data_IF_182377769647
#
_entry.id   IF_182377769647
#
_cell.length_a   1.000
_cell.length_b   1.000
_cell.length_c   1.000
_cell.angle_alpha   90.00
_cell.angle_beta   90.00
_cell.angle_gamma   90.00
#
_symmetry.space_group_name_H-M   'P 1'
#
loop_
_entity.id
_entity.type
_entity.pdbx_description
1 polymer ?
#
# COMPACT_ATOMS: atom_id res chain seq x y z
N UNK A 1 15.17 -12.05 -25.94
CA UNK A 1 14.19 -11.10 -25.22
C UNK A 1 14.41 -9.93 -25.95
N UNK A 2 13.20 -9.34 -26.39
CA UNK A 2 13.53 -7.75 -27.11
C UNK A 2 13.05 -6.97 -27.11
N UNK A 3 14.11 -6.33 -26.13
CA UNK A 3 14.24 -5.03 -25.48
C UNK A 3 14.15 -3.57 -26.42
N UNK A 4 13.30 -3.34 -26.45
CA UNK A 4 13.73 -1.70 -27.36
C UNK A 4 13.83 -0.59 -26.28
N UNK A 5 15.02 0.30 -26.61
CA UNK A 5 15.18 1.18 -26.01
C UNK A 5 15.61 2.53 -26.58
N UNK A 6 14.94 3.61 -26.38
CA UNK A 6 15.04 5.04 -26.99
C UNK A 6 16.31 5.72 -26.12
N UNK A 7 17.79 5.83 -27.21
CA UNK A 7 18.60 6.71 -26.25
C UNK A 7 18.66 8.00 -25.52
N UNK A 8 17.41 8.49 -26.83
CA UNK A 8 17.39 9.84 -26.56
C UNK A 8 16.41 10.83 -25.79
N UNK A 9 15.34 9.91 -25.51
CA UNK A 9 14.10 9.85 -24.26
C UNK A 9 14.85 9.18 -22.87
N UNK A 10 15.95 8.37 -22.91
CA UNK A 10 16.11 7.23 -22.10
C UNK A 10 15.08 6.70 -21.42
N UNK A 11 13.87 6.12 -22.42
CA UNK A 11 12.68 5.23 -22.07
C UNK A 11 13.14 3.86 -23.25
N UNK A 12 12.69 3.01 -22.13
CA UNK A 12 13.26 1.81 -22.90
C UNK A 12 11.49 0.57 -22.25
N UNK A 13 11.29 -0.35 -22.89
CA UNK A 13 9.89 -1.36 -22.99
C UNK A 13 10.91 -2.85 -22.94
N UNK A 14 10.84 -3.98 -22.48
CA UNK A 14 10.83 -5.21 -22.62
C UNK A 14 9.66 -5.94 -22.59
N UNK A 15 9.26 -6.79 -23.90
CA UNK A 15 8.41 -7.66 -23.78
C UNK A 15 8.48 -9.02 -23.01
N UNK A 16 7.44 -8.59 -22.24
CA UNK A 16 7.41 -10.18 -21.11
C UNK A 16 7.36 -11.32 -22.31
N UNK A 17 7.83 -12.41 -21.36
CA UNK A 17 8.04 -13.88 -21.73
C UNK A 17 6.74 -14.60 -22.17
N UNK A 18 5.64 -13.82 -21.08
CA UNK A 18 4.55 -14.94 -21.34
C UNK A 18 3.82 -14.17 -22.53
N UNK A 19 3.86 -13.51 -23.49
CA UNK A 19 3.70 -12.75 -24.23
C UNK A 19 3.39 -14.00 -25.77
N UNK A 20 2.32 -14.45 -26.22
CA UNK A 20 2.25 -15.81 -26.88
C UNK A 20 0.89 -15.45 -28.09
N UNK A 21 0.84 -16.57 -28.74
CA UNK A 21 0.32 -16.53 -29.73
C UNK A 21 -1.00 -17.46 -29.78
N UNK A 22 -2.04 -17.48 -29.20
CA UNK A 22 -3.51 -18.17 -29.66
C UNK A 22 -3.27 -18.98 -30.89
N UNK A 23 -3.35 -20.55 -30.87
CA UNK A 23 -3.43 -21.50 -32.01
C UNK A 23 -4.61 -21.55 -32.89
N UNK A 24 -6.01 -21.17 -31.73
CA UNK A 24 -6.96 -21.86 -32.26
C UNK A 24 -7.91 -20.20 -32.74
N UNK A 25 -7.80 -18.94 -32.75
CA UNK A 25 -7.81 -17.99 -33.02
C UNK A 25 -6.87 -17.25 -33.99
N UNK A 26 -5.77 -17.44 -33.65
CA UNK A 26 -4.35 -16.65 -34.67
C UNK A 26 -4.53 -15.79 -33.90
N UNK A 27 -4.71 -14.81 -32.57
CA UNK A 27 -4.70 -13.50 -31.77
C UNK A 27 -3.12 -13.74 -31.25
N UNK A 28 -2.70 -12.87 -31.37
CA UNK A 28 -1.34 -12.60 -30.70
C UNK A 28 -1.38 -11.02 -29.39
N UNK A 29 -0.94 -12.11 -28.05
CA UNK A 29 -1.06 -11.04 -27.15
C UNK A 29 0.05 -10.83 -26.63
N UNK A 30 0.58 -9.80 -26.73
CA UNK A 30 1.40 -9.25 -26.25
C UNK A 30 1.57 -8.40 -25.13
N UNK A 31 2.22 -8.90 -24.17
CA UNK A 31 2.28 -7.79 -22.91
C UNK A 31 3.78 -7.37 -22.99
N UNK A 32 4.15 -5.60 -22.40
CA UNK A 32 5.24 -5.08 -22.83
C UNK A 32 5.27 -4.31 -20.82
N UNK A 33 6.38 -3.86 -20.45
CA UNK A 33 6.72 -3.27 -19.61
C UNK A 33 7.58 -2.20 -19.79
N UNK A 34 7.21 -1.27 -18.61
CA UNK A 34 8.19 0.31 -19.31
C UNK A 34 9.34 0.15 -17.88
N UNK A 35 10.37 0.78 -18.86
CA UNK A 35 11.34 0.89 -17.99
C UNK A 35 12.13 2.57 -18.06
N UNK A 36 12.03 3.22 -17.25
CA UNK A 36 12.73 4.73 -17.64
C UNK A 36 14.28 4.82 -16.79
N UNK A 37 15.10 5.07 -17.51
CA UNK A 37 16.64 5.54 -16.82
C UNK A 37 16.95 4.29 -16.37
N UNK A 38 16.59 3.03 -16.91
CA UNK A 38 16.77 1.78 -16.72
C UNK A 38 16.34 1.36 -15.60
N UNK A 39 15.43 1.73 -14.64
CA UNK A 39 14.59 0.88 -13.82
C UNK A 39 13.30 0.96 -14.17
N UNK A 40 12.59 -0.43 -13.97
CA UNK A 40 11.17 -0.72 -14.21
C UNK A 40 9.93 0.26 -13.45
N UNK A 41 9.06 0.66 -14.39
CA UNK A 41 7.96 1.59 -13.72
C UNK A 41 7.28 1.08 -13.33
N UNK A 42 6.94 0.19 -12.16
CA UNK A 42 5.90 -0.26 -11.29
C UNK A 42 4.77 -0.01 -11.70
N UNK A 43 3.69 -1.17 -12.35
CA UNK A 43 2.43 -1.45 -12.86
C UNK A 43 2.29 -0.27 -14.12
N UNK A 44 2.87 -0.41 -14.82
CA UNK A 44 3.26 0.51 -15.90
C UNK A 44 3.27 -0.91 -16.96
N UNK A 45 1.96 -1.02 -17.67
CA UNK A 45 1.66 -2.25 -18.59
C UNK A 45 1.55 -1.56 -19.61
N UNK A 46 1.81 -2.20 -21.17
CA UNK A 46 0.83 -2.29 -21.90
C UNK A 46 0.47 -3.97 -22.00
N UNK A 47 -0.98 -3.80 -22.83
CA UNK A 47 -1.49 -5.50 -23.41
C UNK A 47 -1.94 -5.08 -24.84
N UNK A 48 -1.64 -5.64 -26.05
CA UNK A 48 -1.82 -5.76 -26.77
C UNK A 48 -2.49 -7.10 -27.64
N UNK A 49 -3.32 -7.23 -28.21
CA UNK A 49 -3.82 -7.89 -29.06
C UNK A 49 -3.63 -7.76 -30.42
N UNK A 50 -3.49 -8.52 -30.79
CA UNK A 50 -2.79 -7.92 -32.37
C UNK A 50 -3.42 -9.57 -33.56
N UNK A 51 -3.71 -9.49 -34.68
CA UNK A 51 -4.41 -10.50 -35.31
C UNK A 51 -4.46 -9.91 -36.87
N UNK A 52 -3.31 -10.68 -37.90
CA UNK A 52 -2.90 -10.58 -39.07
C UNK A 52 -2.57 -9.25 -39.61
N UNK A 53 -1.43 -8.57 -38.89
CA UNK A 53 -0.77 -7.54 -38.99
C UNK A 53 -1.69 -6.41 -37.82
N UNK A 54 -2.69 -6.32 -37.82
CA UNK A 54 -3.84 -5.28 -37.55
C UNK A 54 -4.09 -5.75 -35.85
N UNK A 55 -3.89 -4.36 -35.09
CA UNK A 55 -4.36 -3.97 -33.82
C UNK A 55 -5.81 -4.83 -33.35
N UNK A 56 -6.08 -5.34 -32.54
CA UNK A 56 -7.51 -5.39 -32.29
C UNK A 56 -8.39 -5.00 -30.82
N UNK A 57 -7.41 -4.83 -30.23
CA UNK A 57 -7.53 -4.10 -28.88
C UNK A 57 -5.94 -3.17 -28.12
N UNK A 58 -6.09 -2.58 -27.36
CA UNK A 58 -4.80 -2.49 -26.59
C UNK A 58 -5.15 -1.89 -25.25
N UNK A 59 -4.40 -2.17 -23.97
CA UNK A 59 -4.81 -1.44 -23.13
C UNK A 59 -3.44 -0.80 -22.97
N UNK A 60 -2.89 0.35 -22.07
CA UNK A 60 -1.94 1.38 -22.03
C UNK A 60 -2.15 2.19 -20.65
N UNK A 61 -1.14 1.52 -19.82
CA UNK A 61 -0.96 2.48 -18.39
C UNK A 61 1.30 3.06 -18.16
N UNK A 62 1.28 2.89 -19.47
CA UNK A 62 2.68 3.24 -19.54
C UNK A 62 2.76 5.27 -18.71
N UNK A 63 4.24 5.54 -18.45
CA UNK A 63 4.31 6.78 -17.92
C UNK A 63 4.33 7.13 -19.45
N UNK A 64 3.58 8.98 -19.09
CA UNK A 64 3.60 9.50 -20.45
C UNK A 64 5.11 10.88 -20.57
N UNK A 65 5.38 10.98 -19.27
CA UNK A 65 6.39 11.82 -19.12
C UNK A 65 7.73 11.29 -19.58
N UNK A 66 8.68 12.56 -19.28
CA UNK A 66 10.32 12.53 -19.35
C UNK A 66 10.57 11.74 -18.50
N UNK A 67 11.99 11.26 -18.31
CA UNK A 67 12.91 10.75 -17.46
C UNK A 67 13.11 11.44 -16.32
N UNK A 68 12.66 11.19 -15.35
CA UNK A 68 13.03 12.64 -14.16
C UNK A 68 14.33 12.99 -14.09
N UNK A 69 15.16 13.92 -14.26
CA UNK A 69 16.32 14.60 -14.59
C UNK A 69 17.15 15.23 -12.84
N UNK A 70 15.65 14.96 -11.98
CA UNK A 70 16.69 15.70 -10.97
C UNK A 70 15.80 15.02 -9.56
N UNK A 71 16.26 13.91 -8.36
CA UNK A 71 15.55 13.36 -7.60
C UNK A 71 15.16 14.89 -6.54
N UNK A 72 15.31 15.79 -7.09
CA UNK A 72 15.34 17.62 -5.84
C UNK A 72 13.70 17.77 -6.07
N UNK A 73 12.73 17.59 -7.14
CA UNK A 73 11.64 17.53 -6.89
C UNK A 73 10.98 17.58 -5.00
N UNK A 74 10.59 18.22 -4.75
CA UNK A 74 10.11 17.95 -3.27
C UNK A 74 8.61 18.14 -3.85
N UNK A 75 8.33 17.02 -4.09
CA UNK A 75 7.00 16.74 -4.43
C UNK A 75 6.20 16.62 -2.83
N UNK A 76 4.98 16.99 -3.22
CA UNK A 76 4.41 16.93 -2.08
C UNK A 76 3.69 15.94 -2.34
N UNK A 77 3.72 14.76 -1.23
CA UNK A 77 3.49 13.19 -0.73
C UNK A 77 1.72 13.70 -0.63
N UNK A 78 1.04 12.89 -1.26
CA UNK A 78 -0.42 12.93 -1.38
C UNK A 78 -0.53 12.89 0.68
N UNK A 79 -0.33 12.13 1.01
CA UNK A 79 -0.11 11.88 2.16
C UNK A 79 -0.36 12.94 3.39
N UNK A 80 0.98 13.64 3.32
CA UNK A 80 1.75 14.49 3.76
C UNK A 80 0.59 15.79 3.94
N UNK A 81 0.30 15.99 2.55
CA UNK A 81 -0.47 17.61 2.28
C UNK A 81 -1.91 17.02 2.63
N UNK A 82 -2.53 16.32 2.88
CA UNK A 82 -3.53 15.57 3.45
C UNK A 82 -3.50 15.92 4.44
N UNK A 83 -2.56 15.69 5.49
CA UNK A 83 -2.17 15.35 7.03
C UNK A 83 -2.13 16.95 7.17
N UNK A 84 -1.41 17.67 6.59
CA UNK A 84 -1.22 19.17 6.65
C UNK A 84 -2.73 20.08 6.65
N UNK A 85 -3.31 19.59 5.43
CA UNK A 85 -4.48 20.16 5.55
C UNK A 85 -5.58 19.80 6.27
N UNK A 86 -5.82 18.82 6.92
CA UNK A 86 -6.29 18.37 7.94
C UNK A 86 -5.97 19.05 9.37
N UNK A 87 -4.45 18.86 9.45
CA UNK A 87 -3.92 19.87 10.48
C UNK A 87 -4.58 21.35 10.49
N UNK A 88 -4.41 21.82 9.90
CA UNK A 88 -5.02 22.94 9.19
C UNK A 88 -6.55 23.54 9.46
N UNK A 89 -7.32 22.54 9.13
CA UNK A 89 -8.78 22.54 9.24
C UNK A 89 -8.79 22.25 11.04
N UNK A 90 -8.57 21.96 11.79
CA UNK A 90 -8.58 20.73 12.82
C UNK A 90 -8.33 22.30 13.72
N UNK A 91 -7.07 23.17 13.45
CA UNK A 91 -6.22 24.19 14.03
C UNK A 91 -8.07 25.50 14.17
N UNK A 92 -8.19 25.71 12.38
CA UNK A 92 -9.02 26.54 12.37
C UNK A 92 -10.85 26.28 12.89
N UNK A 93 -11.26 25.13 13.39
CA UNK A 93 -12.64 24.62 13.62
C UNK A 93 -12.01 25.19 15.32
N UNK A 94 -11.01 24.35 15.89
CA UNK A 94 -10.61 25.21 17.60
C UNK A 94 -10.62 26.74 17.77
N UNK A 95 -10.30 27.39 16.72
CA UNK A 95 -10.09 29.02 16.71
C UNK A 95 -11.50 29.86 16.78
N UNK A 96 -12.49 28.72 16.13
CA UNK A 96 -13.92 29.19 15.54
C UNK A 96 -14.56 28.83 16.87
N UNK A 97 -14.55 27.99 17.65
CA UNK A 97 -15.07 27.23 19.36
C UNK A 97 -14.50 28.46 20.24
N UNK A 98 -13.43 28.63 20.30
CA UNK A 98 -12.50 29.79 21.28
C UNK A 98 -13.02 31.02 21.27
N UNK A 99 -13.26 31.56 19.85
CA UNK A 99 -13.22 33.28 19.55
C UNK A 99 -14.52 34.14 20.88
N UNK A 100 -13.86 34.90 21.72
CA UNK A 100 -14.47 35.25 22.24
C UNK A 100 -15.83 36.50 21.75
N UNK A 101 -15.69 36.89 20.62
CA UNK A 101 -16.51 37.40 19.58
C UNK A 101 -17.51 37.03 19.15
N UNK A 102 -18.11 35.53 19.44
CA UNK A 102 -19.35 34.34 19.29
C UNK A 102 -20.57 35.34 20.02
N UNK A 103 -20.11 36.40 20.96
CA UNK A 103 -21.31 36.98 21.85
C UNK A 103 -22.09 37.41 20.53
N UNK A 104 -21.50 38.23 19.23
CA UNK A 104 -22.60 38.85 18.34
C UNK A 104 -23.00 37.92 17.26
N UNK A 105 -22.62 37.10 16.97
CA UNK A 105 -23.13 35.81 15.95
C UNK A 105 -24.33 35.23 15.98
N UNK A 106 -25.51 35.29 15.88
CA UNK A 106 -27.03 34.71 15.96
C UNK A 106 -26.38 32.92 15.35
N UNK A 107 -25.50 32.31 16.24
CA UNK A 107 -25.81 31.06 15.65
C UNK A 107 -26.41 30.43 17.10
N UNK A 108 -27.55 29.53 16.19
CA UNK A 108 -28.27 28.81 17.53
C UNK A 108 -27.63 27.87 18.13
N UNK A 109 -28.48 26.95 18.71
CA UNK A 109 -27.58 25.99 19.82
C UNK A 109 -27.26 24.95 18.65
N UNK A 110 -28.38 24.48 17.69
CA UNK A 110 -28.51 23.43 16.49
C UNK A 110 -26.76 23.83 15.59
N UNK A 111 -26.32 24.92 15.48
CA UNK A 111 -25.40 24.90 14.61
C UNK A 111 -24.29 24.69 15.63
N UNK A 112 -23.97 25.22 17.03
CA UNK A 112 -23.28 24.50 17.74
C UNK A 112 -22.71 23.09 17.44
N UNK A 113 -23.84 22.67 17.97
CA UNK A 113 -23.93 21.01 18.32
C UNK A 113 -22.77 20.48 16.75
N UNK A 114 -23.29 20.70 15.37
CA UNK A 114 -23.21 20.49 13.89
C UNK A 114 -21.33 20.59 14.24
N UNK A 115 -21.18 22.54 15.22
CA UNK A 115 -20.05 22.44 14.73
C UNK A 115 -19.13 21.73 15.75
N UNK A 116 -18.98 21.30 17.02
CA UNK A 116 -19.18 20.16 17.83
C UNK A 116 -18.61 18.45 17.20
N UNK A 117 -20.14 18.29 16.63
CA UNK A 117 -19.79 17.08 16.20
C UNK A 117 -18.45 16.84 14.80
N UNK A 118 -18.59 17.96 14.15
CA UNK A 118 -17.76 18.18 12.73
C UNK A 118 -16.35 17.97 13.34
N UNK A 119 -16.11 18.75 14.65
CA UNK A 119 -14.56 19.26 15.60
C UNK A 119 -14.42 17.57 15.45
N UNK A 120 -15.53 17.08 16.42
CA UNK A 120 -15.17 15.44 16.92
C UNK A 120 -14.89 14.24 15.75
N UNK A 121 -15.60 14.30 14.66
CA UNK A 121 -14.84 13.89 13.54
C UNK A 121 -13.56 14.15 12.90
N UNK A 122 -13.13 15.37 12.49
CA UNK A 122 -11.77 15.91 12.52
C UNK A 122 -10.91 15.47 13.61
N UNK A 123 -10.79 15.50 15.00
CA UNK A 123 -10.20 15.01 15.69
C UNK A 123 -9.78 13.23 15.46
N UNK A 124 -11.10 12.87 15.37
CA UNK A 124 -11.16 11.10 14.88
C UNK A 124 -10.16 11.07 13.55
N UNK A 125 -10.14 11.78 12.32
CA UNK A 125 -9.64 11.96 11.44
C UNK A 125 -8.95 12.27 11.42
N UNK A 126 -7.71 13.29 11.89
CA UNK A 126 -6.64 13.33 12.50
C UNK A 126 -5.60 12.55 13.09
N UNK A 127 -6.48 12.26 14.19
CA UNK A 127 -5.65 10.78 14.88
C UNK A 127 -5.09 10.18 14.36
N UNK A 128 -6.64 9.66 13.71
CA UNK A 128 -6.54 7.63 12.69
C UNK A 128 -5.51 8.20 11.81
N UNK A 129 -5.23 9.26 10.83
CA UNK A 129 -4.85 9.18 9.95
C UNK A 129 -2.95 9.76 10.08
N UNK A 130 -3.10 10.31 11.03
CA UNK A 130 -1.94 11.61 10.97
C UNK A 130 -1.28 11.57 12.37
N UNK A 131 -1.64 11.07 13.30
CA UNK A 131 -0.64 11.10 14.67
C UNK A 131 0.50 10.07 14.39
N UNK A 132 0.33 9.12 13.66
CA UNK A 132 1.10 8.32 14.01
C UNK A 132 2.09 7.35 12.77
N UNK A 133 2.32 8.94 12.26
CA UNK A 133 3.16 8.91 10.53
C UNK A 133 4.59 8.76 10.82
N UNK A 134 5.43 8.35 10.80
CA UNK A 134 6.65 8.20 11.45
C UNK A 134 7.53 8.49 10.26
N UNK A 135 7.57 10.12 10.57
CA UNK A 135 9.01 10.42 9.41
C UNK A 135 9.90 9.98 9.79
N UNK A 136 10.85 9.12 8.54
CA UNK A 136 12.16 8.72 8.84
C UNK A 136 13.14 9.41 8.62
N UNK A 137 13.84 10.35 8.82
CA UNK A 137 15.11 10.76 8.70
C UNK A 137 15.01 12.31 7.89
N UNK A 138 16.10 13.06 8.63
CA UNK A 138 15.82 14.38 8.17
C UNK A 138 15.32 14.97 6.50
N UNK A 139 14.89 16.04 6.37
CA UNK A 139 13.68 16.61 5.21
C UNK A 139 15.23 17.32 4.26
N UNK A 140 15.77 16.52 3.15
CA UNK A 140 16.52 17.13 2.19
C UNK A 140 17.80 16.66 2.38
N UNK A 141 17.85 15.82 3.21
CA UNK A 141 19.62 14.82 2.59
C UNK A 141 19.28 13.61 1.68
N UNK A 142 20.29 13.48 0.73
CA UNK A 142 20.18 12.63 -0.09
C UNK A 142 20.63 10.67 0.57
N UNK A 143 19.76 10.33 0.42
CA UNK A 143 20.22 9.24 0.73
C UNK A 143 21.04 8.26 -0.56
N UNK A 144 22.38 8.27 -0.57
CA UNK A 144 22.77 8.25 -1.66
C UNK A 144 23.43 6.88 -1.74
N UNK A 145 22.90 6.25 -0.91
CA UNK A 145 23.56 4.79 -0.56
C UNK A 145 22.35 3.95 -1.16
N UNK A 146 20.84 4.11 -1.56
CA UNK A 146 19.60 3.48 -2.24
C UNK A 146 19.42 2.17 -1.09
N UNK A 147 19.87 2.29 -0.15
CA UNK A 147 19.89 1.34 1.32
C UNK A 147 18.32 1.13 1.23
N UNK A 148 17.70 -0.03 1.12
CA UNK A 148 16.84 -0.78 1.33
C UNK A 148 15.73 -0.96 2.70
N UNK A 149 17.43 -1.19 3.60
CA UNK A 149 17.00 -1.28 5.02
C UNK A 149 15.92 -0.31 5.73
N UNK A 150 16.34 0.94 5.38
CA UNK A 150 15.61 2.17 6.36
C UNK A 150 13.98 2.54 5.57
N UNK A 151 14.12 2.43 4.79
CA UNK A 151 12.70 2.58 4.16
C UNK A 151 11.90 1.33 4.42
N UNK A 152 12.48 -0.09 4.70
CA UNK A 152 11.67 -1.10 5.10
C UNK A 152 11.18 -0.90 6.64
N UNK A 153 12.53 -0.58 7.56
CA UNK A 153 11.89 0.19 8.77
C UNK A 153 10.74 1.09 8.89
N UNK A 154 10.71 2.05 8.36
CA UNK A 154 9.59 2.99 7.92
C UNK A 154 8.54 2.78 7.62
N UNK A 155 8.28 1.95 7.14
CA UNK A 155 6.72 0.99 6.67
C UNK A 155 7.09 0.13 8.09
N UNK A 156 7.71 -0.62 8.47
CA UNK A 156 7.44 -1.41 9.73
C UNK A 156 6.81 -0.94 10.93
N UNK A 157 7.38 0.22 10.89
CA UNK A 157 6.75 1.12 12.10
C UNK A 157 5.49 1.61 12.03
N UNK A 158 5.10 1.45 10.56
CA UNK A 158 2.96 2.14 10.74
C UNK A 158 2.48 0.36 10.90
N UNK A 159 3.45 -1.08 10.28
CA UNK A 159 2.69 -2.14 9.65
C UNK A 159 2.42 -3.00 10.94
N UNK A 160 3.74 -3.14 12.44
CA UNK A 160 3.59 -3.74 13.69
C UNK A 160 2.53 -3.26 14.13
N UNK A 161 2.24 -4.26 15.19
CA UNK A 161 1.04 -4.12 16.24
C UNK A 161 1.46 -3.16 17.42
N UNK A 162 0.01 -1.87 17.90
CA UNK A 162 0.72 -1.11 18.79
C UNK A 162 1.67 -2.42 20.19
N UNK A 163 1.47 -3.54 20.46
CA UNK A 163 1.26 -4.71 21.46
C UNK A 163 2.57 -5.28 20.74
N UNK A 164 3.63 -4.95 19.59
CA UNK A 164 4.56 -6.12 19.19
C UNK A 164 6.10 -5.60 19.90
N UNK A 165 6.11 -6.44 20.58
CA UNK A 165 7.40 -5.97 21.49
C UNK A 165 8.68 -5.49 20.89
N UNK A 166 8.96 -5.50 19.50
CA UNK A 166 9.60 -4.71 19.00
C UNK A 166 9.23 -3.54 18.18
N UNK A 167 8.35 -3.40 18.75
CA UNK A 167 7.56 -1.38 17.95
C UNK A 167 8.57 -0.49 18.43
N UNK A 168 8.87 -0.63 19.80
CA UNK A 168 9.17 0.82 20.34
C UNK A 168 10.86 0.66 20.21
N UNK A 169 11.48 -0.35 19.82
CA UNK A 169 12.68 -0.91 20.08
C UNK A 169 13.42 0.25 18.23
N UNK A 170 12.12 -0.32 17.27
CA UNK A 170 12.46 -0.12 15.74
C UNK A 170 12.34 1.18 15.71
N UNK A 171 11.30 2.16 16.42
CA UNK A 171 11.11 3.48 16.19
C UNK A 171 12.10 4.50 17.05
N UNK A 172 12.84 3.88 17.89
CA UNK A 172 13.90 4.07 19.36
C UNK A 172 15.21 4.14 18.32
N UNK A 173 15.70 3.07 17.76
CA UNK A 173 17.24 2.37 17.36
C UNK A 173 16.89 1.41 15.78
N UNK A 174 16.18 2.57 14.50
CA UNK A 174 16.29 2.12 13.80
C UNK A 174 18.07 1.36 12.99
N UNK A 175 18.88 2.33 13.46
CA UNK A 175 20.16 2.17 12.99
C UNK A 175 20.94 0.87 13.11
N UNK A 176 20.22 0.54 14.35
CA UNK A 176 20.99 -0.74 15.02
C UNK A 176 20.10 -1.88 14.47
N UNK A 177 18.81 -1.67 14.03
CA UNK A 177 18.15 -2.71 13.29
C UNK A 177 18.43 -2.82 11.96
N UNK A 178 18.96 -1.76 11.18
CA UNK A 178 19.22 -2.23 10.05
C UNK A 178 20.61 -2.60 10.02
N UNK A 179 21.56 -2.19 11.09
CA UNK A 179 22.91 -3.11 11.30
C UNK A 179 22.76 -4.69 11.24
N UNK A 180 21.78 -5.40 11.74
CA UNK A 180 21.12 -6.71 11.88
C UNK A 180 21.01 -7.02 10.66
N UNK A 181 20.15 -6.35 9.65
CA UNK A 181 19.19 -7.13 8.73
C UNK A 181 20.87 -7.06 7.66
N UNK A 182 20.07 -8.73 7.69
CA UNK A 182 21.17 -9.40 6.28
C UNK A 182 20.60 -8.94 4.91
N UNK A 183 21.48 -8.27 4.06
CA UNK A 183 20.82 -7.85 2.36
C UNK A 183 21.35 -9.39 1.09
N UNK A 184 21.34 -9.85 0.64
CA UNK A 184 21.68 -10.71 -0.26
C UNK A 184 20.90 -10.30 -1.60
N UNK A 185 21.68 -10.20 -2.56
CA UNK A 185 21.56 -9.71 -3.59
C UNK A 185 20.91 -11.05 -4.44
N UNK A 186 19.22 -10.83 -4.77
CA UNK A 186 18.85 -12.21 -5.78
C UNK A 186 19.01 -11.89 -7.03
N UNK A 187 19.93 -12.27 -7.77
CA UNK A 187 20.01 -12.93 -9.68
C UNK A 187 19.37 -14.36 -9.49
N UNK A 188 17.95 -13.48 -9.97
CA UNK A 188 17.11 -14.46 -10.77
C UNK A 188 17.27 -15.18 -12.07
N UNK A 189 17.11 -16.19 -12.16
CA UNK A 189 17.59 -17.19 -12.99
C UNK A 189 17.02 -16.72 -14.30
N UNK A 190 15.95 -16.66 -14.52
CA UNK A 190 14.68 -16.38 -15.12
C UNK A 190 15.23 -14.60 -16.04
N UNK A 191 15.95 -15.23 -17.00
CA UNK A 191 16.03 -14.25 -17.77
C UNK A 191 15.60 -12.30 -17.72
N UNK A 192 15.07 -11.61 -16.69
CA UNK A 192 15.00 -10.17 -17.21
C UNK A 192 15.85 -9.21 -16.84
N UNK A 193 16.35 -8.49 -17.39
CA UNK A 193 17.24 -7.30 -17.04
C UNK A 193 16.50 -6.41 -16.63
N UNK A 194 16.47 -6.03 -15.27
CA UNK A 194 16.54 -4.84 -15.02
C UNK A 194 16.10 -4.43 -13.54
N UNK A 195 15.69 -5.26 -12.69
CA UNK A 195 15.68 -4.93 -11.39
C UNK A 195 16.71 -5.54 -10.93
N UNK A 196 17.44 -4.88 -9.65
CA UNK A 196 18.70 -5.21 -8.39
C UNK A 196 17.56 -5.86 -7.11
N UNK A 197 16.93 -7.06 -7.43
CA UNK A 197 16.75 -7.59 -6.38
C UNK A 197 17.23 -7.99 -5.44
N UNK A 198 16.72 -7.66 -3.82
CA UNK A 198 17.67 -7.81 -2.64
C UNK A 198 16.36 -8.76 -1.89
N UNK A 199 16.91 -9.77 -1.46
CA UNK A 199 16.13 -10.23 -0.21
C UNK A 199 17.03 -10.07 0.52
N UNK A 200 16.18 -9.56 2.26
CA UNK A 200 16.53 -9.04 3.53
C UNK A 200 16.28 -9.65 4.31
N UNK A 201 17.04 -10.47 5.11
CA UNK A 201 16.86 -11.82 6.32
C UNK A 201 17.13 -10.69 7.78
N UNK A 202 16.47 -11.16 9.21
CA UNK A 202 16.51 -10.75 10.06
C UNK A 202 15.34 -9.21 10.36
N UNK A 203 14.77 -9.77 9.97
CA UNK A 203 13.47 -8.28 9.66
C UNK A 203 12.64 -8.45 10.21
N UNK A 204 12.32 -7.36 11.73
CA UNK A 204 11.62 -7.42 12.98
C UNK A 204 10.10 -7.77 12.67
N UNK A 205 9.67 -8.62 12.98
CA UNK A 205 7.97 -9.18 12.67
C UNK A 205 8.01 -9.91 11.06
N UNK A 206 8.99 -9.72 10.60
CA UNK A 206 8.46 -10.32 9.54
C UNK A 206 9.02 -12.31 9.83
N UNK A 207 7.72 -12.99 8.75
CA UNK A 207 7.55 -14.72 9.29
C UNK A 207 8.73 -15.22 7.66
N UNK A 208 9.00 -14.27 7.10
CA UNK A 208 10.01 -14.95 6.40
C UNK A 208 10.91 -13.78 5.32
N UNK A 209 11.86 -14.04 4.44
CA UNK A 209 12.90 -13.18 4.01
C UNK A 209 12.33 -12.25 2.99
N UNK A 210 12.22 -10.61 3.38
CA UNK A 210 11.58 -9.60 2.82
C UNK A 210 12.35 -9.29 1.15
N UNK A 211 11.67 -9.78 0.35
CA UNK A 211 12.17 -9.26 -0.91
C UNK A 211 12.18 -7.87 -1.34
N UNK A 212 12.96 -7.32 -1.86
CA UNK A 212 13.25 -5.80 -1.66
C UNK A 212 13.49 -5.36 -3.70
N UNK A 213 13.08 -4.39 -3.96
CA UNK A 213 12.96 -4.14 -5.49
C UNK A 213 13.21 -2.37 -5.88
N UNK A 214 13.89 -1.72 -6.27
CA UNK A 214 13.79 -0.60 -6.84
C UNK A 214 13.40 -0.09 -7.79
N UNK A 215 12.36 0.64 -7.72
CA UNK A 215 11.28 0.63 -9.04
C UNK A 215 10.88 2.42 -9.00
N UNK A 216 10.28 2.98 -10.17
CA UNK A 216 9.70 3.75 -10.17
C UNK A 216 7.88 3.67 -9.80
N UNK A 217 7.57 4.60 -9.37
CA UNK A 217 6.27 4.81 -9.31
C UNK A 217 5.24 5.87 -9.94
N UNK A 218 4.22 5.51 -10.23
CA UNK A 218 3.03 6.80 -10.97
C UNK A 218 2.63 7.25 -9.67
N UNK A 219 3.17 8.79 -9.22
CA UNK A 219 2.21 9.42 -8.28
C UNK A 219 1.96 10.29 -8.67
N UNK A 220 0.64 10.45 -8.56
CA UNK A 220 -0.48 11.91 -9.02
C UNK A 220 0.40 13.23 -8.33
N UNK A 221 0.83 14.35 -8.51
CA UNK A 221 0.79 15.72 -8.31
C UNK A 221 -0.45 16.46 -9.17
N UNK A 222 -0.07 17.56 -8.22
CA UNK A 222 -1.22 18.83 -9.06
C UNK A 222 -0.97 19.32 -10.25
N UNK A 223 0.24 18.75 -11.70
CA UNK A 223 0.18 18.92 -12.62
C UNK A 223 -0.34 18.20 -13.56
N UNK A 224 0.06 16.42 -12.67
CA UNK A 224 -0.43 15.49 -13.20
C UNK A 224 -0.12 14.30 -12.59
N UNK A 225 1.35 13.40 -13.34
CA UNK A 225 1.80 12.48 -12.60
C UNK A 225 3.29 12.36 -12.73
N UNK A 226 4.10 12.04 -11.92
CA UNK A 226 5.28 11.97 -12.08
C UNK A 226 5.53 10.74 -11.35
N UNK A 227 7.08 10.29 -11.42
CA UNK A 227 7.70 9.58 -10.94
C UNK A 227 8.18 9.34 -9.97
N UNK A 228 8.09 9.17 -9.06
CA UNK A 228 8.88 8.47 -7.59
C UNK A 228 9.80 7.52 -7.23
N UNK A 229 10.79 7.72 -7.26
CA UNK A 229 11.77 6.39 -6.98
C UNK A 229 11.90 5.73 -5.45
N UNK A 230 11.38 4.97 -5.44
CA UNK A 230 11.01 3.82 -4.42
C UNK A 230 11.51 2.39 -4.37
N UNK A 231 11.33 1.70 -2.99
CA UNK A 231 11.36 0.60 -2.76
C UNK A 231 10.13 -0.15 -2.36
N UNK A 232 9.91 -1.22 -3.82
CA UNK A 232 8.68 -1.89 -3.36
C UNK A 232 9.05 -3.46 -2.34
N UNK A 233 8.60 -3.66 -1.23
CA UNK A 233 8.54 -4.55 -0.36
C UNK A 233 8.15 -5.67 -0.76
N UNK A 234 8.09 -6.92 -0.63
CA UNK A 234 6.80 -7.69 0.33
C UNK A 234 7.51 -8.76 1.45
N UNK A 235 6.55 -8.17 2.13
CA UNK A 235 6.47 -8.54 3.72
C UNK A 235 5.44 -9.23 3.84
N UNK A 236 6.19 -10.80 4.85
CA UNK A 236 5.18 -11.30 4.66
C UNK A 236 4.89 -11.14 6.37
N UNK A 237 3.40 -11.19 7.15
CA UNK A 237 3.77 -11.07 8.43
C UNK A 237 2.86 -12.29 9.10
N UNK A 238 2.72 -12.00 10.46
CA UNK A 238 1.96 -13.55 10.71
C UNK A 238 0.50 -13.72 10.51
N UNK A 239 -0.07 -12.47 10.16
CA UNK A 239 -1.52 -12.58 10.04
C UNK A 239 -1.78 -11.71 8.40
N UNK A 240 -0.97 -10.51 8.13
CA UNK A 240 -0.78 -10.45 6.77
C UNK A 240 0.22 -10.43 5.82
N UNK A 241 -0.26 -9.89 4.61
CA UNK A 241 0.93 -10.13 3.95
C UNK A 241 1.01 -8.82 2.57
N UNK A 242 2.20 -7.60 2.89
CA UNK A 242 1.92 -6.68 2.38
C UNK A 242 2.96 -6.57 1.20
N UNK A 243 2.25 -5.97 -0.17
CA UNK A 243 3.12 -5.32 -0.86
C UNK A 243 3.11 -3.57 -0.60
N UNK A 244 4.19 -2.95 -0.41
CA UNK A 244 4.17 -1.56 -0.11
C UNK A 244 5.46 -1.03 -0.69
N UNK A 245 5.25 -0.02 -1.19
CA UNK A 245 5.95 0.89 -1.85
C UNK A 245 6.39 1.87 -1.11
N UNK A 246 8.20 2.02 -0.41
CA UNK A 246 8.47 3.23 0.28
C UNK A 246 9.65 4.34 -0.46
N UNK A 247 9.50 4.96 -0.57
CA UNK A 247 10.51 6.39 -1.19
C UNK A 247 11.84 6.09 -0.85
N UNK A 248 12.97 6.06 -1.91
CA UNK A 248 13.91 5.96 -1.52
C UNK A 248 14.74 7.07 -1.25
N UNK A 249 14.64 8.01 -1.07
CA UNK A 249 14.66 9.34 -0.67
C UNK A 249 13.95 9.52 0.42
N UNK A 250 15.30 10.41 1.55
CA UNK A 250 14.53 10.69 2.66
C UNK A 250 13.50 11.93 2.46
N UNK A 251 12.61 12.36 3.30
CA UNK A 251 12.69 11.56 4.34
C UNK A 251 11.45 10.22 3.76
N UNK A 252 11.88 8.82 4.44
CA UNK A 252 11.11 7.73 4.06
C UNK A 252 9.39 7.60 4.39
N UNK A 253 8.49 7.68 3.27
CA UNK A 253 7.33 7.64 3.01
C UNK A 253 6.71 6.48 2.46
N UNK A 254 5.66 6.07 2.82
CA UNK A 254 5.06 5.18 2.27
C UNK A 254 4.01 5.54 1.35
N UNK A 255 4.39 5.13 -0.03
CA UNK A 255 3.46 5.74 -0.71
C UNK A 255 2.68 4.83 -1.59
N UNK A 256 2.39 3.35 -1.19
CA UNK A 256 0.97 2.12 -1.52
C UNK A 256 1.36 1.39 -0.57
N UNK A 257 0.45 1.03 -0.01
CA UNK A 257 0.52 -0.35 0.84
C UNK A 257 -0.85 -1.37 -0.07
N UNK A 258 -0.80 -2.89 -0.08
CA UNK A 258 -1.50 -3.69 -0.88
C UNK A 258 -1.35 -4.61 0.16
N UNK A 259 -2.65 -5.14 0.68
CA UNK A 259 -2.36 -6.44 1.81
C UNK A 259 -2.91 -7.47 0.97
N UNK A 260 -2.40 -8.67 0.95
CA UNK A 260 -2.77 -9.47 -0.11
C UNK A 260 -3.60 -10.63 1.15
N UNK A 261 -3.65 -10.55 1.95
CA UNK A 261 -4.27 -11.21 3.25
C UNK A 261 -5.80 -10.90 3.83
N UNK A 262 -6.73 -11.29 2.84
CA UNK A 262 -7.87 -11.42 3.39
C UNK A 262 -8.87 -11.68 4.16
N UNK A 263 -8.87 -11.05 5.33
CA UNK A 263 -9.84 -11.35 6.31
C UNK A 263 -11.35 -11.54 6.61
N UNK A 264 -11.63 -12.73 5.93
CA UNK A 264 -12.93 -12.97 5.57
C UNK A 264 -13.48 -13.42 6.82
N UNK A 265 -14.86 -12.46 7.06
CA UNK A 265 -15.47 -12.26 8.84
C UNK A 265 -16.74 -13.47 7.91
N UNK A 266 -16.17 -14.96 8.07
CA UNK A 266 -17.22 -16.08 8.10
C UNK A 266 -17.77 -15.67 9.18
N UNK A 267 -19.13 -15.58 9.04
CA UNK A 267 -20.59 -15.52 9.82
C UNK A 267 -20.46 -16.61 10.75
N UNK A 268 -20.12 -16.77 12.19
CA UNK A 268 -20.63 -17.65 13.02
C UNK A 268 -21.73 -18.44 12.74
N UNK A 269 -21.48 -19.58 12.45
CA UNK A 269 -23.18 -20.22 12.77
C UNK A 269 -23.97 -20.15 13.57
N UNK A 270 -25.05 -20.09 13.45
CA UNK A 270 -25.99 -19.45 14.36
C UNK A 270 -26.00 -20.63 15.28
N UNK A 271 -25.83 -20.47 16.39
CA UNK A 271 -25.32 -21.15 17.57
C UNK A 271 -26.93 -22.53 17.56
N UNK A 272 -26.38 -23.54 18.14
CA UNK A 272 -27.20 -24.42 17.76
C UNK A 272 -29.03 -23.92 18.66
N UNK A 273 -29.94 -24.37 17.95
CA UNK A 273 -30.88 -23.85 19.01
C UNK A 273 -31.62 -24.35 20.00
N UNK A 274 -31.54 -23.47 20.98
CA UNK A 274 -31.56 -24.17 22.16
C UNK A 274 -33.06 -24.93 22.77
N UNK A 275 -32.82 -26.77 21.85
CA UNK A 275 -33.55 -27.71 22.31
C UNK A 275 -33.80 -27.44 23.44
N UNK A 276 -35.13 -26.99 24.12
CA UNK A 276 -36.24 -27.42 24.98
C UNK A 276 -36.10 -28.91 24.90
N UNK A 277 -35.19 -29.73 26.16
CA UNK A 277 -35.87 -31.00 26.66
C UNK A 277 -36.84 -31.75 25.90
N UNK A 278 -36.41 -32.27 25.11
CA UNK A 278 -37.24 -33.34 24.23
C UNK A 278 -38.45 -34.12 25.63
N UNK A 279 -39.64 -34.11 25.88
CA UNK A 279 -39.80 -35.43 26.53
C UNK A 279 -40.85 -36.20 25.91
N UNK A 280 -40.57 -37.20 26.13
CA UNK A 280 -41.40 -38.13 25.55
C UNK A 280 -42.50 -39.01 26.99
N UNK A 281 -43.68 -39.27 26.37
CA UNK A 281 -44.64 -39.59 26.65
C UNK A 281 -44.40 -41.43 26.69
N UNK A 282 -44.13 -41.49 27.89
CA UNK A 282 -44.02 -43.53 27.79
C UNK A 282 -45.51 -43.70 28.47
N UNK A 283 -46.04 -44.52 27.38
CA UNK A 283 -46.95 -45.11 28.01
C UNK A 283 -46.74 -46.79 28.74
N UNK A 284 -47.42 -46.90 29.97
CA UNK A 284 -47.11 -48.16 30.39
C UNK A 284 -47.80 -49.47 29.63
N UNK A 285 -47.06 -50.32 29.40
CA UNK A 285 -47.15 -51.53 28.60
C UNK A 285 -47.99 -52.13 29.08
N UNK A 286 -49.31 -52.39 27.83
CA UNK A 286 -51.07 -53.47 28.15
C UNK A 286 -51.61 -52.48 28.45
N UNK A 287 -51.57 -50.94 28.35
CA UNK A 287 -52.67 -49.92 27.69
C UNK A 287 -53.36 -50.06 26.05
N UNK A 288 -54.08 -50.89 26.06
CA UNK A 288 -54.25 -51.68 24.63
C UNK A 288 -55.33 -49.68 25.05
N UNK A 289 -55.24 -49.34 23.39
CA UNK A 289 -55.65 -47.96 22.92
C UNK A 289 -56.83 -47.61 23.56
N UNK A 290 -57.06 -46.35 24.25
CA UNK A 290 -58.57 -45.95 24.39
C UNK A 290 -58.36 -44.82 23.69
N UNK A 291 -59.28 -44.78 22.73
CA UNK A 291 -60.02 -44.00 21.91
C UNK A 291 -60.75 -45.27 20.77
N UNK A 292 -62.14 -45.73 20.95
CA UNK A 292 -63.11 -45.33 21.78
C UNK A 292 -63.07 -45.19 22.88
#
# INVERSE_FOLDING_TARGET
MTQYNDPESGRAYVIRPDSYTDKATGVTHIYARQIVGGIEVADAHVNLNIKDGRVLSFGDSFFPGGVPTQHTETFAHPHADHCAQLSSALSSHRTLLHSPSATQSHIGSHDHAKVREGLATLEHLHSSNCANVPSFGPSGQVDLEMDPRRPLLAFLASALPEDHPELSSVLDNAEEHASKMVMTSETHLLGDHSTLGMSLNNVPGAVSEVKARLVWVQVPSEIGVHLELVHRFEVEMEHNWYETTVTASLPHRIVSVVDWASDSPMPLPPGPPKFSKATYEVFPWGVNDPVE
#
